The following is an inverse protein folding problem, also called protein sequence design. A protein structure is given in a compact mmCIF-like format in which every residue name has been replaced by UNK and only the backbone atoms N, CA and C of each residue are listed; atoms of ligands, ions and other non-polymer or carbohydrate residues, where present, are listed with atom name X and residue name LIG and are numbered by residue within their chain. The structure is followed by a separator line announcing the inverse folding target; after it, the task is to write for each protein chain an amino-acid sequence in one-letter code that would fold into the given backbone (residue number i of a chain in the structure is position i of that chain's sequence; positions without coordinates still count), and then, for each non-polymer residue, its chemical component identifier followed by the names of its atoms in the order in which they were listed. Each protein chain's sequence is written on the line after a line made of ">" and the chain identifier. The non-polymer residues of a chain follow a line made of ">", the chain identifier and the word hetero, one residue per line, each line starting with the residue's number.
data_IF_756815926468
#
_entry.id   IF_756815926468
#
_cell.length_a   1.000
_cell.length_b   1.000
_cell.length_c   1.000
_cell.angle_alpha   90.00
_cell.angle_beta   90.00
_cell.angle_gamma   90.00
#
_symmetry.space_group_name_H-M   'P 1'
#
loop_
_entity.id
_entity.type
_entity.pdbx_description
1 polymer ?
#
# COMPACT_ATOMS: atom_id res chain seq x y z
N UNK A 1 18.32 -7.33 -30.56
CA UNK A 1 17.93 -6.60 -29.52
C UNK A 1 17.01 -5.28 -29.64
N UNK A 2 16.12 -5.34 -30.93
CA UNK A 2 15.68 -4.01 -31.28
C UNK A 2 13.98 -3.79 -31.02
N UNK A 3 13.34 -5.11 -30.83
CA UNK A 3 12.22 -5.16 -30.89
C UNK A 3 11.67 -4.47 -29.11
N UNK A 4 12.47 -4.53 -27.91
CA UNK A 4 12.75 -4.46 -26.59
C UNK A 4 12.66 -2.97 -26.73
N UNK A 5 13.71 -2.55 -27.30
CA UNK A 5 13.67 -1.17 -27.54
C UNK A 5 12.66 -0.27 -28.11
N UNK A 6 12.00 -1.05 -29.13
CA UNK A 6 10.95 -0.08 -30.30
C UNK A 6 9.83 -0.33 -29.13
N UNK A 7 9.28 -1.51 -28.37
CA UNK A 7 8.15 -1.25 -27.55
C UNK A 7 8.35 -0.42 -26.68
N UNK A 8 9.66 0.04 -26.00
CA UNK A 8 9.75 0.76 -24.93
C UNK A 8 9.30 2.14 -25.01
N UNK A 9 9.98 2.35 -26.83
CA UNK A 9 9.80 3.31 -27.14
C UNK A 9 8.26 3.93 -27.64
N UNK A 10 7.82 3.05 -28.17
CA UNK A 10 6.19 3.56 -28.87
C UNK A 10 5.31 3.10 -27.53
N UNK A 11 5.63 2.65 -26.49
CA UNK A 11 4.70 2.37 -25.43
C UNK A 11 5.17 3.31 -24.21
N UNK A 12 6.10 4.19 -24.46
CA UNK A 12 6.98 5.13 -23.18
C UNK A 12 6.25 5.72 -21.97
N UNK A 13 4.96 6.49 -22.78
CA UNK A 13 3.84 6.87 -21.58
C UNK A 13 3.02 5.93 -20.66
N UNK A 14 2.76 5.05 -21.70
CA UNK A 14 2.02 3.93 -20.58
C UNK A 14 3.46 3.61 -19.54
N UNK A 15 4.25 3.00 -19.39
CA UNK A 15 5.30 2.79 -19.07
C UNK A 15 5.68 3.35 -18.09
N UNK A 16 5.69 5.01 -18.19
CA UNK A 16 5.99 5.82 -16.96
C UNK A 16 4.69 5.78 -16.17
N UNK A 17 3.65 5.83 -16.80
CA UNK A 17 2.08 6.17 -16.25
C UNK A 17 2.39 4.46 -15.23
N UNK A 18 2.27 3.30 -15.59
CA UNK A 18 2.64 2.33 -14.74
C UNK A 18 3.14 2.43 -13.58
N UNK A 19 4.56 2.81 -13.81
CA UNK A 19 5.77 2.98 -12.82
C UNK A 19 5.26 4.05 -11.91
N UNK A 20 4.87 5.31 -12.57
CA UNK A 20 4.38 6.30 -11.83
C UNK A 20 3.00 5.72 -11.03
N UNK A 21 2.09 4.78 -11.39
CA UNK A 21 1.36 4.54 -10.16
C UNK A 21 1.88 3.50 -9.23
N UNK A 22 3.10 2.52 -9.28
CA UNK A 22 3.43 1.73 -8.43
C UNK A 22 4.87 2.43 -7.23
N UNK A 23 5.09 3.51 -7.97
CA UNK A 23 6.13 4.27 -7.02
C UNK A 23 4.82 5.06 -6.18
N UNK A 24 3.65 5.78 -6.96
CA UNK A 24 2.30 6.38 -5.90
C UNK A 24 2.09 5.46 -4.69
N UNK A 25 1.62 4.23 -5.02
CA UNK A 25 1.26 3.22 -4.19
C UNK A 25 2.56 2.92 -3.31
N UNK A 26 3.69 2.54 -3.58
CA UNK A 26 5.05 2.24 -2.63
C UNK A 26 5.22 3.47 -1.59
N UNK A 27 5.06 4.88 -2.01
CA UNK A 27 5.32 6.02 -1.53
C UNK A 27 3.89 6.26 -0.31
N UNK A 28 2.97 6.13 -0.59
CA UNK A 28 1.65 6.81 -0.04
C UNK A 28 0.88 5.52 0.46
N UNK A 29 1.49 3.80 0.33
CA UNK A 29 0.79 3.19 1.40
C UNK A 29 0.75 3.15 2.55
N UNK A 30 0.02 3.21 3.31
CA UNK A 30 -0.02 3.27 4.84
C UNK A 30 0.67 1.85 5.27
N UNK A 31 1.64 1.89 6.37
CA UNK A 31 2.01 0.75 6.28
C UNK A 31 1.03 0.11 7.12
N UNK A 32 0.35 -1.35 7.30
CA UNK A 32 -0.56 -2.06 7.79
C UNK A 32 -0.15 -2.13 9.52
N UNK A 33 -1.05 -1.53 9.68
CA UNK A 33 -1.78 -1.92 11.75
C UNK A 33 -0.88 -3.12 11.77
N UNK A 34 0.22 -3.51 12.78
CA UNK A 34 1.07 -5.15 13.16
C UNK A 34 -0.04 -5.24 14.34
N UNK A 35 -1.50 -5.94 14.09
CA UNK A 35 -2.19 -6.47 14.85
C UNK A 35 -2.58 -7.72 14.55
N UNK A 36 -1.39 -8.88 15.19
CA UNK A 36 -1.11 -10.24 14.74
C UNK A 36 -2.64 -11.22 14.71
N UNK A 37 -3.39 -10.65 16.19
CA UNK A 37 -4.72 -11.42 16.66
C UNK A 37 -5.29 -10.05 17.17
N UNK A 38 -6.60 -10.91 17.53
CA UNK A 38 -7.17 -10.00 18.35
C UNK A 38 -7.12 -9.87 19.61
N UNK A 39 -6.26 -10.66 20.60
CA UNK A 39 -5.57 -10.96 21.69
C UNK A 39 -4.67 -9.72 21.44
N UNK A 40 -3.48 -9.27 21.08
CA UNK A 40 -2.80 -8.61 20.52
C UNK A 40 -3.31 -6.45 20.53
N UNK A 41 -4.86 -6.70 19.93
CA UNK A 41 -5.42 -5.40 20.11
C UNK A 41 -6.14 -5.10 21.44
N UNK A 42 -6.64 -5.96 22.52
CA UNK A 42 -7.09 -5.98 23.36
C UNK A 42 -6.34 -5.84 24.60
N UNK A 43 -4.85 -6.37 24.37
CA UNK A 43 -3.77 -5.73 25.26
C UNK A 43 -3.06 -4.65 24.83
N UNK A 44 -3.72 -3.65 23.48
CA UNK A 44 -3.10 -2.44 22.93
C UNK A 44 -4.11 -1.86 23.72
N UNK A 45 -5.38 -1.77 23.67
CA UNK A 45 -6.53 -1.03 24.28
C UNK A 45 -6.56 -0.76 25.88
N UNK A 46 -6.16 -1.81 26.26
CA UNK A 46 -6.05 -1.93 27.84
C UNK A 46 -4.99 -1.36 28.56
N UNK A 47 -3.80 -1.16 27.47
CA UNK A 47 -2.07 -0.26 27.71
C UNK A 47 -2.42 0.87 28.64
N UNK A 48 -3.78 1.60 28.98
CA UNK A 48 -3.92 2.66 29.75
C UNK A 48 -3.33 4.09 28.68
N UNK A 49 -2.71 3.77 27.59
CA UNK A 49 -2.98 4.53 26.25
C UNK A 49 -4.15 4.99 25.74
N UNK A 50 -4.65 6.28 25.84
CA UNK A 50 -5.53 6.45 24.70
C UNK A 50 -5.18 5.91 23.14
N UNK A 51 -6.09 4.87 22.79
CA UNK A 51 -6.08 4.54 21.29
C UNK A 51 -6.99 4.86 20.53
N UNK A 52 -7.16 5.41 19.26
CA UNK A 52 -8.35 5.21 17.92
C UNK A 52 -8.72 4.31 17.52
N UNK A 53 -9.90 3.76 17.12
CA UNK A 53 -9.93 2.42 16.53
C UNK A 53 -10.93 3.19 15.35
N UNK A 54 -10.52 2.30 14.27
CA UNK A 54 -11.38 2.75 12.97
C UNK A 54 -11.59 1.31 12.98
N UNK A 55 -13.35 1.28 12.25
CA UNK A 55 -14.07 0.23 12.03
C UNK A 55 -14.45 0.36 10.52
N UNK A 56 -13.71 -0.45 9.92
CA UNK A 56 -14.02 -0.69 8.25
C UNK A 56 -14.91 -1.87 7.89
N UNK A 57 -16.40 -1.35 7.59
CA UNK A 57 -16.80 -2.85 6.97
C UNK A 57 -16.73 -2.57 5.10
N UNK A 58 -16.20 -3.74 4.60
CA UNK A 58 -16.56 -4.03 3.34
C UNK A 58 -18.22 -4.43 3.05
N UNK A 59 -19.44 -4.14 3.25
CA UNK A 59 -20.24 -4.95 1.95
C UNK A 59 -20.35 -4.26 0.95
#
# INVERSE_FOLDING_TARGET
>A
MDFVLQFIRDNWLFLVFVGGLLAAWFFLRTSPTDLASTEEFDQKIRSGRPVVVEFFSNT
#
